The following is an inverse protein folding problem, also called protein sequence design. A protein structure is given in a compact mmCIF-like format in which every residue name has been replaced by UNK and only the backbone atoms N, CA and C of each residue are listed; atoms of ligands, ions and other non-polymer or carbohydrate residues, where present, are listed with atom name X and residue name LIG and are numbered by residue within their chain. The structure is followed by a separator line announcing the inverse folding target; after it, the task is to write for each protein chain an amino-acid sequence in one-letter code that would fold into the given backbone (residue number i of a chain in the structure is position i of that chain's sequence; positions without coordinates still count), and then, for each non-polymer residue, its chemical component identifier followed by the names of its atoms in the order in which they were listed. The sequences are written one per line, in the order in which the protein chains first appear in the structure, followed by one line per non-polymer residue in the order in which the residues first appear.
data_IF_286810477428
#
_entry.id   IF_286810477428
#
_cell.length_a   1.000
_cell.length_b   1.000
_cell.length_c   1.000
_cell.angle_alpha   90.00
_cell.angle_beta   90.00
_cell.angle_gamma   90.00
#
_symmetry.space_group_name_H-M   'P 1'
#
loop_
_entity.id
_entity.type
_entity.pdbx_description
1 polymer ?
#
# COMPACT_ATOMS: atom_id res chain seq x y z
N UNK A 1 18.66 -24.32 7.57
CA UNK A 1 18.30 -22.49 7.57
C UNK A 1 17.10 -22.25 6.74
N UNK A 2 15.81 -21.75 7.51
CA UNK A 2 14.40 -21.27 6.72
C UNK A 2 14.67 -20.10 6.48
N UNK A 3 14.18 -19.65 5.06
CA UNK A 3 14.31 -18.19 4.77
C UNK A 3 12.89 -18.15 4.77
N UNK A 4 12.26 -16.92 5.27
CA UNK A 4 10.49 -16.53 5.35
C UNK A 4 10.47 -15.32 4.55
N UNK A 5 9.38 -14.59 4.30
CA UNK A 5 9.08 -13.52 3.48
C UNK A 5 7.90 -13.33 3.58
N UNK A 6 7.70 -12.32 4.30
CA UNK A 6 5.54 -11.55 4.25
C UNK A 6 6.13 -10.46 3.34
N UNK A 7 4.58 -10.98 2.35
CA UNK A 7 3.86 -10.18 1.64
C UNK A 7 2.69 -10.02 2.28
N UNK A 8 2.45 -8.20 2.25
CA UNK A 8 1.17 -7.64 2.98
C UNK A 8 0.52 -7.15 1.70
N UNK A 9 -0.81 -7.32 0.89
CA UNK A 9 -1.33 -6.70 0.08
C UNK A 9 -2.59 -5.64 0.65
N UNK A 10 -2.48 -4.70 0.11
CA UNK A 10 -3.68 -3.64 0.87
C UNK A 10 -4.39 -3.08 -0.34
N UNK A 11 -5.86 -2.67 -0.49
CA UNK A 11 -6.46 -2.36 -1.73
C UNK A 11 -7.46 -1.66 -1.04
N UNK A 12 -8.16 -0.54 -1.57
CA UNK A 12 -9.67 -0.13 -1.38
C UNK A 12 -9.97 0.54 -3.01
N UNK A 13 -11.23 0.17 -3.22
CA UNK A 13 -11.69 0.83 -4.30
C UNK A 13 -12.04 2.35 -4.67
N UNK A 14 -11.20 2.93 -5.64
CA UNK A 14 -11.78 4.41 -5.61
C UNK A 14 -13.23 4.66 -5.24
N UNK A 15 -13.63 4.23 -5.07
CA UNK A 15 -15.10 5.11 -4.65
C UNK A 15 -15.66 4.27 -3.14
N UNK A 16 -14.67 3.78 -2.47
CA UNK A 16 -15.09 3.34 -1.21
C UNK A 16 -15.39 4.47 -0.44
N UNK A 17 -16.57 4.10 0.52
CA UNK A 17 -17.23 5.35 1.78
C UNK A 17 -15.99 5.23 2.62
N UNK A 18 -15.63 6.78 2.75
CA UNK A 18 -14.50 7.44 3.60
C UNK A 18 -14.90 6.84 5.21
N UNK A 19 -16.24 6.72 5.74
CA UNK A 19 -16.50 6.30 6.60
C UNK A 19 -15.85 4.48 7.09
N UNK A 20 -16.21 3.51 6.04
CA UNK A 20 -15.40 2.08 6.05
C UNK A 20 -14.08 2.27 5.94
N UNK A 21 -13.35 3.58 5.20
CA UNK A 21 -11.91 3.65 4.66
C UNK A 21 -11.51 4.13 6.28
N UNK A 22 -11.97 4.86 7.09
CA UNK A 22 -11.85 5.42 8.31
C UNK A 22 -11.34 4.16 9.81
N UNK A 23 -12.53 3.05 9.21
CA UNK A 23 -12.98 2.20 10.44
C UNK A 23 -11.66 0.66 10.13
N UNK A 24 -11.21 0.90 8.46
CA UNK A 24 -10.53 -0.31 8.11
C UNK A 24 -9.01 0.73 8.87
N UNK A 25 -8.61 1.64 8.40
CA UNK A 25 -7.54 1.92 8.82
C UNK A 25 -7.06 2.60 9.96
N UNK A 26 -7.90 2.51 10.84
CA UNK A 26 -8.09 2.23 13.01
C UNK A 26 -7.90 0.88 13.14
N UNK A 27 -8.52 0.18 12.45
CA UNK A 27 -8.78 -1.48 13.07
C UNK A 27 -7.27 -2.07 12.44
N UNK A 28 -7.33 -2.05 10.85
CA UNK A 28 -6.19 -3.01 10.45
C UNK A 28 -4.72 -1.96 9.71
N UNK A 29 -4.48 -0.94 9.00
CA UNK A 29 -3.51 -0.61 8.39
C UNK A 29 -2.37 -0.06 9.74
N UNK A 30 -2.95 1.30 10.29
CA UNK A 30 -2.57 2.14 11.60
C UNK A 30 -1.84 1.17 12.29
N UNK A 31 -3.02 0.28 12.87
CA UNK A 31 -2.42 -0.52 13.89
C UNK A 31 -1.34 -1.68 13.86
N UNK A 32 -1.59 -2.21 12.18
CA UNK A 32 -0.51 -2.99 11.65
C UNK A 32 1.12 -2.66 11.58
N UNK A 33 0.94 -1.29 11.17
CA UNK A 33 2.60 -0.94 11.17
C UNK A 33 2.79 -0.32 12.15
N UNK A 34 1.76 -0.12 13.73
CA UNK A 34 2.61 0.22 14.83
C UNK A 34 3.22 -0.61 15.20
N UNK A 35 2.88 -2.51 15.02
CA UNK A 35 3.82 -3.35 15.43
C UNK A 35 5.06 -3.52 14.76
N UNK A 36 5.02 -3.39 13.54
CA UNK A 36 6.54 -3.08 12.44
C UNK A 36 7.23 -2.38 13.19
N UNK A 37 6.50 -1.27 14.08
CA UNK A 37 7.51 0.03 14.50
C UNK A 37 7.78 -0.48 15.27
N UNK A 38 7.12 -1.20 15.96
CA UNK A 38 7.56 -1.69 17.82
C UNK A 38 8.70 -2.64 17.51
N UNK A 39 8.83 -3.15 16.34
CA UNK A 39 9.36 -4.53 16.43
C UNK A 39 11.01 -4.51 14.94
N UNK A 40 11.84 -3.29 15.32
CA UNK A 40 12.73 -3.15 14.44
C UNK A 40 13.49 -4.28 13.64
N UNK A 41 13.59 -5.14 13.75
CA UNK A 41 14.12 -6.30 13.47
C UNK A 41 12.59 -7.10 12.36
N UNK A 42 11.73 -7.04 12.23
CA UNK A 42 10.66 -7.36 11.23
C UNK A 42 10.75 -6.82 10.30
N UNK A 43 10.94 -7.66 9.03
CA UNK A 43 10.59 -7.03 7.80
C UNK A 43 9.47 -7.79 6.42
N UNK A 44 9.05 -6.93 6.15
CA UNK A 44 8.08 -7.23 5.56
C UNK A 44 7.74 -6.51 3.61
N UNK A 45 7.26 -6.97 2.94
CA UNK A 45 7.18 -7.08 1.60
C UNK A 45 5.77 -6.32 1.32
N UNK A 46 5.36 -5.07 1.83
CA UNK A 46 3.75 -4.34 1.18
C UNK A 46 3.51 -4.32 -0.53
N UNK A 47 2.40 -4.63 -0.49
CA UNK A 47 2.06 -4.17 -1.78
C UNK A 47 0.60 -3.31 -2.12
N UNK A 48 1.15 -2.35 -2.47
CA UNK A 48 -0.44 -0.92 -2.10
C UNK A 48 -0.96 -0.21 -3.38
N UNK A 49 -1.69 -0.66 -3.65
CA UNK A 49 -3.07 -0.26 -5.58
C UNK A 49 -2.50 1.06 -4.99
N UNK A 50 -2.10 2.18 -6.37
CA UNK A 50 -2.04 3.69 -5.78
C UNK A 50 -3.57 4.59 -5.79
N UNK A 51 -4.81 3.29 -6.14
CA UNK A 51 -5.89 3.90 -5.47
C UNK A 51 -5.84 4.01 -4.14
N UNK A 52 -5.82 3.47 -3.40
CA UNK A 52 -5.55 3.58 -1.75
C UNK A 52 -4.81 4.48 -1.43
N UNK A 53 -3.55 4.80 -2.15
CA UNK A 53 -2.46 5.68 -2.08
C UNK A 53 -3.36 7.03 -1.92
N UNK A 54 -3.73 7.21 -3.16
CA UNK A 54 -4.14 8.17 -3.47
C UNK A 54 -5.72 8.10 -2.66
N UNK A 55 -6.64 7.76 -2.08
CA UNK A 55 -7.55 7.84 -1.30
C UNK A 55 -7.11 8.45 -0.02
N UNK A 56 -6.06 7.79 0.68
CA UNK A 56 -5.41 8.19 2.09
C UNK A 56 -4.60 9.40 2.23
N UNK A 57 -4.33 10.01 0.70
CA UNK A 57 -3.88 10.80 0.95
C UNK A 57 -4.77 11.99 0.57
N UNK A 58 -5.65 12.21 -0.57
CA UNK A 58 -6.64 13.08 -0.51
C UNK A 58 -7.62 13.32 0.65
N UNK A 59 -7.96 12.22 1.39
CA UNK A 59 -8.54 12.39 2.95
C UNK A 59 -7.20 12.52 3.95
N UNK A 60 -6.57 12.69 4.24
CA UNK A 60 -5.57 13.48 5.07
C UNK A 60 -4.91 11.79 6.30
N UNK A 61 -4.85 10.92 5.66
CA UNK A 61 -4.59 9.64 6.50
C UNK A 61 -2.93 9.90 6.97
N UNK A 62 -2.65 10.80 7.41
CA UNK A 62 -1.17 11.37 7.75
C UNK A 62 -0.45 10.62 8.51
N UNK A 63 -0.84 10.51 9.66
CA UNK A 63 -0.43 8.94 10.39
C UNK A 63 -0.24 7.98 9.32
N UNK A 64 -0.83 7.13 9.01
CA UNK A 64 -0.43 5.68 8.12
C UNK A 64 0.37 6.39 7.16
N UNK A 65 0.04 7.25 6.64
CA UNK A 65 1.11 7.12 5.68
C UNK A 65 2.55 7.90 5.95
N UNK A 66 2.74 8.35 7.21
CA UNK A 66 4.14 9.02 7.86
C UNK A 66 4.54 7.67 8.39
N UNK A 67 4.05 6.69 9.03
CA UNK A 67 4.23 4.87 9.20
C UNK A 67 4.64 4.13 7.89
N UNK A 68 3.99 4.53 7.11
CA UNK A 68 4.33 3.77 5.61
C UNK A 68 5.72 4.24 5.27
N UNK A 69 6.17 5.28 5.39
CA UNK A 69 7.27 6.42 4.92
C UNK A 69 8.43 5.98 5.65
N UNK A 70 8.23 6.14 7.12
CA UNK A 70 9.07 5.74 8.05
C UNK A 70 9.73 4.38 8.19
N UNK A 71 8.34 3.39 8.13
CA UNK A 71 9.17 1.80 8.34
C UNK A 71 10.21 1.83 6.42
N UNK A 72 9.67 2.53 5.59
CA UNK A 72 10.39 2.36 4.53
C UNK A 72 11.80 2.87 4.55
N UNK A 73 11.89 3.77 5.12
CA UNK A 73 13.33 4.54 5.13
C UNK A 73 14.42 3.66 6.42
N UNK A 74 13.44 3.48 7.60
CA UNK A 74 14.47 2.36 8.28
C UNK A 74 14.52 0.75 7.50
N UNK A 75 14.28 0.83 6.27
CA UNK A 75 14.49 -0.41 5.37
C UNK A 75 13.70 -1.52 6.19
N UNK A 76 12.45 -1.30 6.94
CA UNK A 76 11.68 -2.63 7.51
C UNK A 76 10.90 -2.96 6.18
N UNK A 77 10.09 -1.87 5.60
CA UNK A 77 9.20 -2.41 4.87
C UNK A 77 10.17 -1.91 2.93
N UNK A 78 9.58 -2.95 2.58
CA UNK A 78 9.66 -2.97 0.64
C UNK A 78 8.89 -3.09 0.18
N UNK A 79 8.83 -1.99 -0.86
CA UNK A 79 7.53 -1.66 -1.81
C UNK A 79 7.02 -3.05 -3.10
N UNK A 80 6.41 -3.67 -3.20
CA UNK A 80 6.47 -4.00 -4.49
C UNK A 80 5.19 -3.49 -5.37
N UNK A 81 5.16 -3.67 -6.78
CA UNK A 81 4.35 -2.80 -7.85
C UNK A 81 3.08 -3.65 -8.42
N UNK A 82 1.76 -3.51 -8.81
CA UNK A 82 0.81 -3.89 -9.09
C UNK A 82 0.43 -2.94 -10.34
N UNK A 83 -1.23 -3.09 -10.58
CA UNK A 83 -2.31 -2.14 -11.47
C UNK A 83 -2.84 -1.29 -10.45
N UNK A 84 -2.73 0.12 -10.99
CA UNK A 84 -3.12 1.70 -9.61
C UNK A 84 -4.37 1.14 -9.67
N UNK A 85 -5.64 0.54 -10.45
CA UNK A 85 -7.20 0.20 -9.63
C UNK A 85 -7.31 -1.26 -9.48
N UNK A 86 -6.62 -2.25 -9.19
CA UNK A 86 -6.64 -3.55 -8.94
C UNK A 86 -7.30 -4.25 -10.33
N UNK A 87 -6.47 -3.94 -11.03
CA UNK A 87 -7.33 -5.04 -12.12
C UNK A 87 -6.50 -6.30 -12.56
N UNK A 88 -7.82 -7.44 -13.35
CA UNK A 88 -7.08 -8.59 -13.85
C UNK A 88 -6.08 -8.37 -14.97
N UNK A 89 -4.98 -8.22 -14.69
CA UNK A 89 -3.84 -7.40 -15.94
C UNK A 89 -3.74 -8.99 -17.20
N UNK A 90 -4.02 -9.88 -17.15
CA UNK A 90 -4.05 -10.51 -17.92
C UNK A 90 -5.48 -10.64 -18.65
N UNK A 91 -6.47 -9.86 -18.65
CA UNK A 91 -7.21 -9.36 -19.06
C UNK A 91 -7.28 -8.25 -19.75
N UNK A 92 -6.58 -7.09 -19.68
CA UNK A 92 -6.39 -6.40 -20.43
C UNK A 92 -5.53 -6.28 -21.44
N UNK A 93 -5.57 -5.21 -22.55
CA UNK A 93 -4.97 -4.85 -23.67
C UNK A 93 -3.01 -4.28 -22.96
N UNK A 94 -2.49 -4.77 -23.89
CA UNK A 94 -1.13 -4.75 -22.76
C UNK A 94 -0.60 -3.12 -22.98
N UNK A 95 -1.14 -2.29 -23.78
CA UNK A 95 -0.77 -0.69 -23.35
C UNK A 95 -1.76 -0.31 -21.91
N UNK A 96 -3.00 -0.89 -21.98
CA UNK A 96 -3.04 -0.24 -20.54
C UNK A 96 -2.62 -1.38 -18.94
N UNK A 97 -1.84 -2.46 -19.28
CA UNK A 97 -1.32 -3.18 -18.44
C UNK A 97 -0.01 -1.95 -18.33
N UNK A 98 0.62 -1.56 -19.49
CA UNK A 98 1.65 -0.54 -19.14
C UNK A 98 1.01 0.68 -18.27
N UNK A 99 -0.09 0.92 -18.80
CA UNK A 99 -0.70 2.33 -17.97
C UNK A 99 -1.04 2.57 -16.55
N UNK A 100 -1.47 0.96 -16.56
CA UNK A 100 -1.82 0.96 -14.77
C UNK A 100 -0.76 0.35 -13.96
N UNK A 101 0.39 -0.14 -14.53
CA UNK A 101 1.68 -0.12 -13.44
C UNK A 101 2.51 1.43 -13.35
N UNK A 102 2.25 2.01 -14.67
CA UNK A 102 3.00 3.11 -14.67
C UNK A 102 2.30 4.63 -13.14
N UNK A 103 1.09 4.02 -13.72
CA UNK A 103 0.40 4.87 -13.01
C UNK A 103 0.18 4.63 -11.07
N UNK A 104 0.16 3.11 -11.10
CA UNK A 104 0.62 2.59 -9.45
C UNK A 104 2.30 3.68 -9.09
N UNK A 105 2.79 3.29 -10.36
CA UNK A 105 3.87 3.50 -9.26
C UNK A 105 3.97 5.24 -9.30
N UNK A 106 3.43 5.99 -9.84
CA UNK A 106 3.67 7.59 -10.02
C UNK A 106 2.79 8.05 -8.63
N UNK A 107 2.02 7.13 -8.52
CA UNK A 107 0.93 7.70 -7.43
C UNK A 107 1.78 7.24 -5.65
N UNK A 108 2.16 6.07 -5.82
CA UNK A 108 2.89 5.57 -4.68
C UNK A 108 4.51 5.98 -4.18
N UNK A 109 4.98 6.83 -5.30
CA UNK A 109 6.17 7.65 -5.12
C UNK A 109 5.92 8.90 -4.37
N UNK A 110 4.33 9.07 -4.22
CA UNK A 110 3.91 10.58 -3.70
C UNK A 110 3.96 10.28 -2.39
N UNK A 111 4.20 9.21 -1.26
CA UNK A 111 4.04 8.77 -0.22
C UNK A 111 5.54 8.16 0.23
#
# INVERSE_FOLDING_TARGET
MIYWALLLHIYQPPFQNLEILQKIDAESYSKLLDVFLKFPKAKFTLNMNGSLTEFLYNYKFDDTLDKIKELAQKGQLKFTGSGMYHPLLPLLPPSEVVRQINLNEEYNKKV
#
